data_IF_357548920938
#
_entry.id   IF_357548920938
#
_cell.length_a   1.000
_cell.length_b   1.000
_cell.length_c   1.000
_cell.angle_alpha   90.00
_cell.angle_beta   90.00
_cell.angle_gamma   90.00
#
_symmetry.space_group_name_H-M   'P 1'
#
loop_
_entity.id
_entity.type
_entity.pdbx_description
1 polymer ?
#
# COMPACT_ATOMS: atom_id res chain seq x y z
N UNK A 1 -15.84 -34.96 22.33
CA UNK A 1 -14.35 -35.41 21.66
C UNK A 1 -14.44 -35.51 20.33
N UNK A 2 -13.67 -34.25 20.41
CA UNK A 2 -13.77 -33.57 18.87
C UNK A 2 -12.46 -34.59 18.67
N UNK A 3 -12.52 -35.42 17.51
CA UNK A 3 -11.42 -36.27 16.80
C UNK A 3 -10.15 -35.12 15.88
N UNK A 4 -9.73 -34.64 15.92
CA UNK A 4 -8.53 -34.49 15.34
C UNK A 4 -8.02 -35.14 13.81
N UNK A 5 -8.58 -35.32 12.81
CA UNK A 5 -8.45 -35.55 12.01
C UNK A 5 -7.52 -35.46 11.27
N UNK A 6 -5.99 -35.60 11.48
CA UNK A 6 -4.62 -35.44 10.42
C UNK A 6 -4.85 -36.38 9.22
N UNK A 7 -4.64 -34.98 8.60
CA UNK A 7 -4.41 -35.59 7.03
C UNK A 7 -3.13 -35.29 6.79
N UNK A 8 -2.03 -36.79 5.84
CA UNK A 8 -1.31 -36.89 5.75
C UNK A 8 -1.16 -36.22 3.83
N UNK A 9 -0.38 -35.59 3.51
CA UNK A 9 0.25 -34.82 2.27
C UNK A 9 1.40 -35.24 2.24
N UNK A 10 1.95 -35.72 1.33
CA UNK A 10 3.70 -35.75 0.94
C UNK A 10 4.24 -36.31 2.14
N UNK A 11 3.99 -36.72 3.25
CA UNK A 11 4.79 -37.21 4.59
C UNK A 11 4.62 -35.69 5.32
N UNK A 12 3.99 -35.29 5.05
CA UNK A 12 3.80 -33.86 6.40
C UNK A 12 2.44 -33.80 7.09
N UNK A 13 2.24 -33.97 8.14
CA UNK A 13 1.12 -34.01 9.01
C UNK A 13 0.48 -32.25 8.61
N UNK A 14 -0.96 -32.25 8.36
CA UNK A 14 -1.27 -30.91 8.44
C UNK A 14 -2.61 -31.30 9.70
N UNK A 15 -3.07 -29.88 10.11
CA UNK A 15 -4.37 -30.07 11.33
C UNK A 15 -5.62 -29.86 10.14
N UNK A 16 -6.43 -30.34 11.60
CA UNK A 16 -7.53 -30.28 10.59
C UNK A 16 -8.17 -28.66 10.07
N UNK A 17 -7.75 -27.77 11.04
CA UNK A 17 -8.11 -26.29 10.72
C UNK A 17 -7.14 -25.93 9.67
N UNK A 18 -5.88 -26.05 9.26
CA UNK A 18 -5.13 -26.11 8.15
C UNK A 18 -5.79 -26.27 6.66
N UNK A 19 -6.29 -27.44 6.62
CA UNK A 19 -7.18 -28.23 5.73
C UNK A 19 -8.67 -27.57 5.31
N UNK A 20 -9.36 -26.79 6.46
CA UNK A 20 -10.31 -26.70 6.20
C UNK A 20 -10.02 -24.88 5.20
N UNK A 21 -8.47 -24.27 6.11
CA UNK A 21 -8.28 -22.92 5.52
C UNK A 21 -8.52 -23.11 3.98
N UNK A 22 -7.48 -24.27 3.38
CA UNK A 22 -7.24 -24.85 2.62
C UNK A 22 -8.08 -24.58 1.16
N UNK A 23 -9.19 -25.42 1.58
CA UNK A 23 -10.32 -26.14 1.39
C UNK A 23 -11.27 -24.89 1.42
N UNK A 24 -11.12 -23.87 2.11
CA UNK A 24 -11.61 -22.64 1.79
C UNK A 24 -11.13 -22.16 0.90
N UNK A 25 -10.02 -21.49 0.80
CA UNK A 25 -8.71 -21.19 0.21
C UNK A 25 -9.49 -21.63 -1.78
N UNK A 26 -9.49 -22.70 -1.72
CA UNK A 26 -9.31 -23.56 -3.01
C UNK A 26 -11.19 -23.25 -3.51
N UNK A 27 -12.22 -22.88 -2.61
CA UNK A 27 -13.46 -23.52 -3.05
C UNK A 27 -14.28 -22.00 -3.35
N UNK A 28 -13.38 -20.66 -3.03
CA UNK A 28 -13.62 -19.64 -3.28
C UNK A 28 -12.76 -18.87 -4.68
N UNK A 29 -11.14 -20.14 -4.44
CA UNK A 29 -10.87 -19.68 -5.95
C UNK A 29 -11.75 -20.11 -7.56
N UNK A 30 -12.29 -21.60 -7.25
CA UNK A 30 -13.00 -22.06 -8.11
C UNK A 30 -14.41 -21.63 -8.43
N UNK A 31 -15.09 -21.14 -7.56
CA UNK A 31 -16.27 -20.95 -7.10
C UNK A 31 -16.67 -19.06 -6.72
N UNK A 32 -16.33 -18.39 -8.31
CA UNK A 32 -16.63 -16.53 -7.74
C UNK A 32 -18.12 -16.65 -7.03
N UNK A 33 -18.53 -17.44 -5.98
CA UNK A 33 -19.66 -17.25 -5.92
C UNK A 33 -19.78 -15.93 -4.72
N UNK A 34 -20.32 -14.83 -5.07
CA UNK A 34 -20.68 -13.63 -4.37
C UNK A 34 -22.08 -14.37 -3.25
N UNK A 35 -21.38 -14.39 -1.94
CA UNK A 35 -22.29 -14.12 -1.29
C UNK A 35 -22.95 -12.42 -1.25
N UNK A 36 -24.63 -12.70 -1.31
CA UNK A 36 -25.08 -11.58 -1.36
C UNK A 36 -24.73 -10.74 -0.41
N UNK A 37 -24.20 -9.31 -0.93
CA UNK A 37 -24.23 -8.38 0.13
C UNK A 37 -22.77 -8.00 0.69
N UNK A 38 -22.23 -8.74 0.43
CA UNK A 38 -20.26 -8.67 0.62
C UNK A 38 -19.46 -7.78 -0.48
N UNK A 39 -18.98 -6.76 -0.33
CA UNK A 39 -18.02 -6.47 -1.74
C UNK A 39 -16.98 -7.37 -1.57
N UNK A 40 -16.66 -8.17 -2.30
CA UNK A 40 -15.30 -8.66 -2.39
C UNK A 40 -14.11 -8.20 -2.48
N UNK A 41 -13.26 -7.76 -1.43
CA UNK A 41 -11.97 -7.59 -1.81
C UNK A 41 -10.74 -8.04 -2.89
N UNK A 42 -10.69 -7.90 -3.62
CA UNK A 42 -10.26 -8.39 -5.13
C UNK A 42 -8.63 -8.33 -4.54
N UNK A 43 -7.89 -7.75 -3.64
CA UNK A 43 -6.58 -7.94 -3.18
C UNK A 43 -6.60 -8.78 -2.58
N UNK A 44 -7.06 -8.87 -0.93
CA UNK A 44 -7.36 -10.17 -0.29
C UNK A 44 -7.51 -11.28 -1.20
N UNK A 45 -7.75 -11.54 -2.12
CA UNK A 45 -8.50 -12.71 -2.92
C UNK A 45 -7.34 -12.52 -3.82
N UNK A 46 -6.48 -11.71 -4.22
CA UNK A 46 -5.22 -12.28 -5.21
C UNK A 46 -4.01 -12.70 -4.35
N UNK A 47 -4.15 -11.78 -3.16
CA UNK A 47 -2.99 -12.10 -2.22
C UNK A 47 -3.01 -14.00 -1.69
N UNK A 48 -4.63 -13.76 -1.13
CA UNK A 48 -4.51 -15.59 -1.00
C UNK A 48 -4.49 -16.73 -2.13
N UNK A 49 -4.98 -16.50 -3.26
CA UNK A 49 -4.62 -16.84 -4.69
C UNK A 49 -3.12 -17.41 -4.60
N UNK A 50 -2.44 -15.87 -4.60
CA UNK A 50 -1.32 -16.17 -4.98
C UNK A 50 -0.12 -16.62 -3.98
N UNK A 51 -0.45 -16.58 -2.50
CA UNK A 51 -0.26 -17.39 -1.96
C UNK A 51 0.16 -18.69 -1.69
N UNK A 52 -1.18 -19.31 -1.87
CA UNK A 52 -1.56 -20.99 -1.83
C UNK A 52 -0.63 -21.48 -3.66
N UNK A 53 -0.97 -20.87 -4.49
CA UNK A 53 0.24 -21.07 -5.39
C UNK A 53 1.44 -21.53 -5.30
N UNK A 54 2.28 -20.64 -4.54
CA UNK A 54 3.79 -20.14 -4.10
C UNK A 54 4.01 -21.40 -3.09
N UNK A 55 3.23 -21.89 -2.27
CA UNK A 55 3.02 -22.93 -1.45
C UNK A 55 3.13 -24.41 -2.37
N UNK A 56 2.21 -24.38 -3.39
CA UNK A 56 1.80 -25.45 -4.19
C UNK A 56 2.91 -25.91 -4.83
N UNK A 57 3.73 -24.83 -5.62
CA UNK A 57 5.07 -24.41 -6.65
C UNK A 57 5.86 -24.92 -5.67
N UNK A 58 6.23 -24.65 -4.35
CA UNK A 58 7.40 -25.05 -3.72
C UNK A 58 7.35 -26.35 -3.11
N UNK A 59 6.07 -27.16 -2.72
CA UNK A 59 6.14 -28.45 -3.09
C UNK A 59 6.66 -29.23 -3.58
N UNK A 60 6.66 -28.92 -4.81
CA UNK A 60 7.18 -29.91 -5.83
C UNK A 60 5.54 -30.71 -6.63
N UNK A 61 4.42 -30.18 -6.25
CA UNK A 61 3.18 -30.49 -6.69
C UNK A 61 3.47 -29.74 -8.23
N UNK A 62 2.62 -30.37 -9.31
CA UNK A 62 2.29 -29.78 -10.29
C UNK A 62 1.26 -28.57 -10.13
N UNK A 63 1.50 -27.51 -10.12
CA UNK A 63 1.43 -26.34 -9.94
C UNK A 63 0.59 -25.89 -10.76
N UNK A 64 -0.67 -25.79 -10.90
CA UNK A 64 -1.56 -25.68 -12.40
C UNK A 64 -3.15 -24.97 -11.66
N UNK A 65 -3.23 -24.01 -12.24
CA UNK A 65 -4.49 -22.80 -12.09
C UNK A 65 -3.69 -21.64 -12.43
N UNK A 66 -4.63 -20.74 -11.95
CA UNK A 66 -4.05 -19.20 -12.39
C UNK A 66 -2.90 -18.66 -11.35
N UNK A 67 -2.28 -17.83 -11.96
CA UNK A 67 -1.11 -17.66 -11.43
C UNK A 67 0.32 -19.02 -11.45
N UNK A 68 -0.20 -19.73 -11.57
CA UNK A 68 1.24 -21.05 -11.69
C UNK A 68 2.30 -21.00 -11.60
N UNK A 69 2.36 -19.94 -13.23
CA UNK A 69 3.59 -19.92 -13.75
C UNK A 69 4.43 -18.85 -13.18
N UNK A 70 3.85 -17.55 -13.01
CA UNK A 70 3.88 -16.56 -12.38
C UNK A 70 4.85 -16.92 -11.14
N UNK A 71 4.02 -18.12 -10.09
CA UNK A 71 4.23 -18.02 -8.69
C UNK A 71 5.78 -19.01 -8.98
N UNK A 72 5.50 -19.65 -10.02
CA UNK A 72 7.23 -20.51 -10.35
C UNK A 72 8.15 -19.64 -10.45
N UNK A 73 8.22 -18.67 -11.22
CA UNK A 73 8.82 -17.55 -11.60
C UNK A 73 9.11 -16.86 -10.65
N UNK A 74 8.42 -15.81 -9.87
CA UNK A 74 8.51 -15.51 -8.50
C UNK A 74 9.43 -16.37 -7.72
N UNK A 75 9.52 -17.53 -7.42
CA UNK A 75 10.19 -18.40 -6.12
C UNK A 75 11.80 -19.09 -7.36
N UNK A 76 10.99 -19.07 -7.77
CA UNK A 76 12.93 -18.73 -9.02
C UNK A 76 13.65 -18.05 -8.57
N UNK A 77 13.40 -16.51 -9.05
CA UNK A 77 13.77 -15.44 -8.99
C UNK A 77 13.82 -14.97 -7.33
N UNK A 78 13.21 -15.31 -6.40
CA UNK A 78 13.95 -15.28 -5.25
C UNK A 78 14.64 -16.01 -4.52
N UNK A 79 14.44 -17.14 -5.06
CA UNK A 79 15.82 -18.16 -4.85
C UNK A 79 17.01 -17.48 -4.65
N UNK A 80 17.35 -17.17 -6.50
CA UNK A 80 18.29 -16.56 -7.16
C UNK A 80 18.98 -15.41 -6.45
N UNK A 81 18.16 -14.60 -5.91
CA UNK A 81 18.80 -13.68 -5.39
C UNK A 81 18.53 -13.47 -3.60
N UNK A 82 18.07 -14.44 -2.93
CA UNK A 82 18.79 -14.46 -1.54
C UNK A 82 18.94 -15.43 -1.14
N UNK A 83 19.42 -16.54 -2.15
CA UNK A 83 19.53 -18.25 -2.00
C UNK A 83 18.04 -19.04 -1.44
N UNK A 84 18.24 -20.24 -0.90
CA UNK A 84 17.42 -21.27 -1.48
C UNK A 84 16.64 -21.23 -0.49
N UNK A 85 14.98 -21.17 -0.62
CA UNK A 85 13.85 -20.91 0.50
C UNK A 85 14.07 -22.07 1.50
N UNK A 86 13.80 -22.04 2.91
CA UNK A 86 13.62 -22.99 3.85
C UNK A 86 12.86 -23.81 3.92
N UNK A 87 12.76 -24.74 3.49
CA UNK A 87 11.64 -25.94 2.96
C UNK A 87 11.44 -26.66 4.36
N UNK A 88 12.41 -26.53 5.38
CA UNK A 88 12.41 -27.34 6.72
C UNK A 88 11.63 -26.42 7.75
N UNK A 89 11.41 -25.12 7.63
CA UNK A 89 10.15 -24.63 8.62
C UNK A 89 8.90 -25.35 8.17
N UNK A 90 8.40 -25.59 8.98
CA UNK A 90 6.82 -25.61 9.14
C UNK A 90 6.01 -24.29 8.18
N UNK A 91 6.54 -23.13 7.75
CA UNK A 91 5.66 -22.01 7.01
C UNK A 91 6.78 -21.77 6.57
N UNK A 92 7.59 -21.97 5.15
CA UNK A 92 8.57 -21.74 4.26
C UNK A 92 8.17 -20.15 4.02
N UNK A 93 6.64 -20.11 3.65
CA UNK A 93 5.88 -18.97 2.97
C UNK A 93 4.77 -18.57 3.72
N UNK A 94 4.99 -17.34 4.31
CA UNK A 94 3.91 -17.16 5.59
C UNK A 94 2.74 -15.75 4.80
N UNK A 95 1.43 -15.93 4.82
CA UNK A 95 0.68 -14.93 4.62
C UNK A 95 0.41 -14.05 6.06
N UNK A 96 1.06 -12.67 5.49
CA UNK A 96 0.91 -11.97 6.68
C UNK A 96 -0.67 -11.51 7.67
N UNK A 97 -1.37 -12.00 6.18
CA UNK A 97 -2.91 -11.64 6.62
C UNK A 97 -3.95 -10.30 7.65
N UNK A 98 -2.99 -8.79 6.55
CA UNK A 98 -3.16 -7.59 7.31
C UNK A 98 -2.48 -7.94 8.48
N UNK A 99 -1.66 -7.99 8.92
CA UNK A 99 -0.98 -7.36 10.46
C UNK A 99 0.19 -6.51 9.89
N UNK A 100 -0.28 -5.67 9.19
CA UNK A 100 0.85 -4.36 8.53
C UNK A 100 0.85 -3.87 10.30
N UNK A 101 2.25 -3.76 10.54
CA UNK A 101 2.74 -2.73 11.45
C UNK A 101 2.42 -1.16 10.79
N UNK A 102 2.13 -1.07 12.16
CA UNK A 102 2.21 0.52 11.74
C UNK A 102 3.23 1.69 11.33
N UNK A 103 2.66 2.24 10.41
CA UNK A 103 3.52 3.07 9.71
C UNK A 103 3.26 4.49 9.63
N UNK A 104 3.21 5.47 10.61
CA UNK A 104 2.55 6.75 11.12
C UNK A 104 3.10 7.81 10.53
N UNK A 105 2.46 8.66 10.10
CA UNK A 105 2.96 10.02 9.67
C UNK A 105 3.73 10.59 10.89
N UNK A 106 5.25 11.13 10.61
CA UNK A 106 5.84 11.82 11.52
C UNK A 106 5.80 13.25 10.63
N UNK A 107 6.56 14.38 11.63
CA UNK A 107 7.13 15.68 11.18
C UNK A 107 8.71 14.75 11.19
N UNK A 108 9.18 15.38 10.05
CA UNK A 108 11.06 15.11 9.96
C UNK A 108 11.80 16.40 9.87
N UNK A 109 12.91 16.58 9.92
CA UNK A 109 13.81 17.66 9.48
C UNK A 109 13.63 18.13 8.26
N UNK A 110 13.92 17.36 7.10
CA UNK A 110 13.24 17.58 5.45
C UNK A 110 11.55 17.71 5.43
N UNK A 111 10.69 17.89 6.45
CA UNK A 111 9.20 18.28 6.28
C UNK A 111 8.31 16.93 6.67
N UNK A 112 7.55 16.51 6.05
CA UNK A 112 6.51 15.21 6.15
C UNK A 112 7.32 13.62 6.11
N UNK A 113 7.10 12.47 6.88
CA UNK A 113 8.35 11.35 6.32
C UNK A 113 6.89 10.38 7.01
N UNK A 114 6.68 9.15 6.84
CA UNK A 114 6.67 7.89 7.68
C UNK A 114 7.91 7.00 8.49
N UNK A 115 7.43 6.67 9.37
CA UNK A 115 8.13 6.47 10.91
C UNK A 115 8.49 4.85 10.01
N UNK A 116 9.75 3.95 10.12
CA UNK A 116 10.66 4.43 10.24
C UNK A 116 10.61 5.31 8.84
N UNK A 117 12.05 6.29 9.06
CA UNK A 117 12.94 7.19 8.81
C UNK A 117 13.59 7.17 7.28
N UNK A 118 14.13 5.32 7.58
CA UNK A 118 15.09 4.50 6.47
C UNK A 118 14.07 3.53 6.36
N UNK A 119 14.32 4.10 4.47
CA UNK A 119 13.43 3.34 3.81
C UNK A 119 13.28 1.94 3.77
N UNK A 120 14.31 1.56 3.96
CA UNK A 120 14.50 -0.28 3.97
C UNK A 120 14.29 -1.09 5.39
N UNK A 121 13.83 -0.09 6.00
CA UNK A 121 12.55 -1.11 7.45
C UNK A 121 11.35 -1.18 6.89
N UNK A 122 10.97 -0.14 6.18
CA UNK A 122 9.67 -0.32 5.05
C UNK A 122 9.36 -1.97 4.79
N UNK A 123 10.08 -2.59 3.58
CA UNK A 123 10.01 -3.59 3.67
C UNK A 123 9.42 -4.67 4.31
N UNK A 124 9.68 -5.10 5.65
CA UNK A 124 9.53 -5.95 6.65
C UNK A 124 7.64 -5.45 7.45
N UNK A 125 7.34 -3.96 7.29
CA UNK A 125 6.22 -3.12 7.62
C UNK A 125 5.22 -3.47 6.13
N UNK A 126 5.51 -3.72 5.07
CA UNK A 126 4.24 -3.63 4.10
C UNK A 126 4.31 -5.06 3.18
N UNK A 127 4.98 -5.93 4.19
CA UNK A 127 4.43 -7.38 3.74
C UNK A 127 3.04 -7.78 3.47
N UNK A 128 2.98 -8.06 2.71
CA UNK A 128 1.78 -9.40 2.81
C UNK A 128 2.18 -10.86 2.77
N UNK A 129 3.13 -11.04 1.76
CA UNK A 129 3.78 -11.98 2.33
C UNK A 129 4.85 -12.23 2.36
N UNK A 130 5.41 -12.77 3.55
CA UNK A 130 7.07 -13.36 3.76
C UNK A 130 7.82 -14.79 3.40
N UNK A 131 8.05 -14.50 2.68
CA UNK A 131 9.43 -16.22 2.48
C UNK A 131 10.62 -16.36 3.21
N UNK A 132 10.53 -17.25 3.39
CA UNK A 132 11.98 -17.85 5.17
C UNK A 132 12.87 -18.12 3.46
N UNK A 133 14.16 -17.62 3.52
CA UNK A 133 15.20 -18.15 3.11
C UNK A 133 16.11 -19.20 4.00
N UNK A 134 17.02 -19.85 3.80
CA UNK A 134 18.63 -20.40 4.50
C UNK A 134 19.12 -19.23 4.78
N UNK A 135 19.94 -19.35 6.23
CA UNK A 135 20.89 -18.48 6.61
C UNK A 135 19.96 -16.98 7.11
N UNK A 136 18.67 -17.52 8.00
CA UNK A 136 17.63 -16.89 7.94
C UNK A 136 17.40 -15.22 7.42
N UNK A 137 17.59 -15.38 5.94
CA UNK A 137 17.47 -14.44 4.93
C UNK A 137 16.01 -14.34 4.68
N UNK A 138 15.04 -12.98 4.50
CA UNK A 138 13.82 -13.23 4.29
C UNK A 138 13.70 -12.10 3.01
N UNK A 139 12.45 -12.64 1.68
CA UNK A 139 11.62 -11.74 1.27
C UNK A 139 10.50 -11.12 1.38
N UNK A 140 10.42 -9.88 1.49
CA UNK A 140 9.10 -9.23 1.72
C UNK A 140 8.36 -8.56 0.71
N UNK A 141 7.50 -9.36 0.61
CA UNK A 141 6.54 -8.95 -1.22
C UNK A 141 5.28 -8.53 -0.20
N UNK A 142 5.31 -7.29 -1.53
CA UNK A 142 4.26 -6.83 -1.34
C UNK A 142 2.91 -6.86 -2.47
N UNK A 143 1.82 -7.44 -1.89
CA UNK A 143 0.74 -7.77 -2.91
C UNK A 143 -0.04 -6.30 -3.44
N UNK A 144 -0.11 -6.17 -4.68
CA UNK A 144 -1.03 -4.81 -5.15
C UNK A 144 -2.28 -5.59 -6.28
N UNK A 145 -3.08 -5.06 -6.60
CA UNK A 145 -4.14 -5.30 -8.03
C UNK A 145 -4.84 -3.82 -8.09
N UNK A 146 -4.91 -3.78 -9.34
CA UNK A 146 -5.63 -2.94 -10.25
C UNK A 146 -4.67 -1.91 -10.96
N UNK A 147 -5.54 -1.66 -11.29
CA UNK A 147 -4.67 -0.08 -11.91
C UNK A 147 -4.27 1.02 -11.06
N UNK A 148 -5.02 1.70 -10.02
CA UNK A 148 -4.83 2.22 -8.71
C UNK A 148 -4.35 2.10 -7.16
N UNK A 149 -3.14 1.62 -7.01
CA UNK A 149 -2.73 1.05 -5.84
C UNK A 149 -2.13 1.98 -5.12
N UNK A 150 -2.49 1.63 -3.82
CA UNK A 150 -1.84 2.83 -2.62
C UNK A 150 -0.22 2.32 -2.30
N UNK A 151 0.23 3.16 -1.91
CA UNK A 151 1.94 2.84 -1.20
C UNK A 151 0.86 3.46 0.55
N UNK A 152 0.50 4.71 0.91
CA UNK A 152 0.52 5.00 2.13
C UNK A 152 -0.55 5.03 2.41
N UNK A 153 -1.60 4.87 3.29
CA UNK A 153 -3.04 5.55 3.74
C UNK A 153 -2.62 5.52 5.40
N UNK A 154 -2.27 6.64 5.91
CA UNK A 154 -1.90 7.31 6.96
C UNK A 154 -2.66 8.06 7.68
N UNK A 155 -3.53 7.79 9.18
CA UNK A 155 -3.89 8.79 10.06
C UNK A 155 -3.33 9.84 10.33
N UNK A 156 -3.60 10.92 10.33
CA UNK A 156 -3.16 12.60 10.34
C UNK A 156 -3.81 12.58 12.18
N UNK A 157 -2.94 12.64 12.78
CA UNK A 157 -3.01 12.76 14.48
C UNK A 157 -3.51 13.80 14.76
N UNK A 158 -3.90 14.56 15.73
CA UNK A 158 -4.41 15.65 16.62
C UNK A 158 -3.23 16.75 16.35
N UNK A 159 -2.13 16.17 16.35
CA UNK A 159 -0.80 16.92 16.18
C UNK A 159 -0.20 17.23 15.63
N UNK A 160 -1.07 17.12 14.06
CA UNK A 160 -0.41 18.17 12.86
C UNK A 160 -2.01 18.79 12.52
N UNK A 161 -3.02 18.91 12.87
CA UNK A 161 -4.49 19.71 12.55
C UNK A 161 -5.03 19.90 13.56
N UNK A 162 -5.49 20.56 14.52
CA UNK A 162 -5.72 21.00 15.60
C UNK A 162 -7.55 21.93 15.08
N UNK A 163 -8.39 21.07 15.59
CA UNK A 163 -9.98 22.04 15.09
C UNK A 163 -10.05 22.96 15.30
N UNK A 164 -9.40 23.45 17.22
CA UNK A 164 -9.57 25.32 17.24
C UNK A 164 -8.28 25.81 15.98
N UNK A 165 -7.67 25.77 15.78
CA UNK A 165 -6.75 26.12 14.92
C UNK A 165 -7.63 26.59 13.65
N UNK A 166 -7.96 25.45 13.17
CA UNK A 166 -8.66 25.28 11.65
C UNK A 166 -10.13 26.17 11.52
N UNK A 167 -10.69 26.05 12.36
CA UNK A 167 -12.01 27.16 12.81
C UNK A 167 -11.44 28.51 12.56
N UNK A 168 -10.80 28.82 13.04
CA UNK A 168 -10.48 29.87 12.96
C UNK A 168 -9.53 30.80 11.79
N UNK A 169 -9.60 29.46 10.87
CA UNK A 169 -8.95 29.98 9.22
C UNK A 169 -7.09 29.72 9.07
N UNK A 170 -6.68 29.22 10.00
CA UNK A 170 -5.21 28.98 10.29
C UNK A 170 -4.95 28.23 10.95
N UNK A 171 -3.69 26.86 9.77
CA UNK A 171 -2.99 26.45 10.92
C UNK A 171 -1.91 26.65 11.67
N UNK A 172 -1.46 26.56 12.69
CA UNK A 172 -0.39 27.07 13.54
C UNK A 172 1.06 26.52 14.40
N UNK A 173 0.18 25.54 14.38
CA UNK A 173 1.14 24.21 15.31
C UNK A 173 2.02 23.48 14.21
N UNK A 174 2.84 23.93 14.64
CA UNK A 174 4.66 23.33 13.80
C UNK A 174 4.57 22.31 13.63
N UNK A 175 4.11 21.41 13.34
CA UNK A 175 4.19 20.42 12.45
C UNK A 175 2.87 20.45 11.77
N UNK A 176 1.78 20.76 11.86
CA UNK A 176 0.89 21.04 10.82
C UNK A 176 1.43 22.07 9.39
N UNK A 177 1.91 23.29 10.36
CA UNK A 177 2.60 24.04 9.40
C UNK A 177 3.35 23.54 8.42
N UNK A 178 4.11 22.82 8.65
CA UNK A 178 5.36 21.82 7.92
C UNK A 178 5.10 20.73 7.06
N UNK A 179 3.60 20.25 7.36
CA UNK A 179 3.17 19.60 6.79
C UNK A 179 2.14 19.73 5.44
N UNK A 180 1.76 20.91 5.52
CA UNK A 180 1.06 22.15 4.09
C UNK A 180 2.27 22.42 3.29
N UNK A 181 3.47 22.87 3.95
CA UNK A 181 4.29 23.61 3.45
C UNK A 181 4.88 21.97 2.80
N UNK A 182 5.17 20.75 3.01
CA UNK A 182 5.59 19.69 2.11
C UNK A 182 4.57 18.83 1.28
N UNK A 183 3.31 19.35 1.46
CA UNK A 183 2.18 19.09 0.64
C UNK A 183 2.01 20.11 -0.16
N UNK A 184 2.39 21.35 0.02
CA UNK A 184 3.02 22.57 -1.40
C UNK A 184 1.29 23.45 -0.48
N UNK A 185 0.41 22.91 0.39
CA UNK A 185 -0.71 23.63 0.50
C UNK A 185 -0.99 24.78 0.69
N UNK A 186 -1.44 25.89 0.31
CA UNK A 186 -2.04 27.35 1.10
C UNK A 186 -2.50 26.66 2.52
N UNK A 187 -2.48 27.67 3.73
CA UNK A 187 -2.93 27.16 5.01
C UNK A 187 -4.12 27.66 4.93
N UNK A 188 -4.83 29.04 4.50
CA UNK A 188 -5.88 29.55 4.29
C UNK A 188 -6.93 28.37 3.70
N UNK A 189 -6.27 28.36 2.09
CA UNK A 189 -7.25 27.46 1.35
C UNK A 189 -7.62 26.07 2.00
N UNK A 190 -6.29 25.65 2.95
CA UNK A 190 -6.73 24.56 3.13
C UNK A 190 -7.67 24.33 4.31
N UNK A 191 -7.62 25.38 5.31
CA UNK A 191 -8.80 25.76 6.08
C UNK A 191 -10.05 25.83 5.46
N UNK A 192 -9.87 26.73 4.67
CA UNK A 192 -11.46 27.02 4.06
C UNK A 192 -12.03 25.80 3.68
N UNK A 193 -11.56 24.85 3.02
CA UNK A 193 -12.03 23.56 2.36
C UNK A 193 -12.80 22.74 3.52
N UNK A 194 -11.87 22.48 4.74
CA UNK A 194 -12.96 21.60 5.82
C UNK A 194 -13.62 22.77 6.59
N UNK A 195 -13.75 23.97 6.68
CA UNK A 195 -14.41 24.78 7.58
C UNK A 195 -15.85 25.28 6.54
N UNK A 196 -15.52 25.57 5.12
CA UNK A 196 -16.93 25.34 4.43
C UNK A 196 -17.80 24.05 4.20
N UNK A 197 -16.87 23.00 4.34
CA UNK A 197 -17.79 21.51 4.64
C UNK A 197 -18.44 21.27 5.23
N UNK A 198 -17.87 22.29 6.83
CA UNK A 198 -18.68 21.85 8.24
C UNK A 198 -19.94 22.86 8.12
N UNK A 199 -19.69 24.01 7.27
CA UNK A 199 -20.59 25.44 7.12
C UNK A 199 -22.06 24.43 6.59
N UNK A 200 -21.79 23.71 5.39
CA UNK A 200 -22.57 23.37 4.53
C UNK A 200 -23.41 22.43 4.53
N UNK A 201 -22.75 21.36 6.07
CA UNK A 201 -23.29 20.01 5.93
C UNK A 201 -22.59 18.95 4.72
N UNK A 202 -22.10 19.02 4.32
CA UNK A 202 -21.03 18.60 3.26
C UNK A 202 -21.05 19.04 1.76
N UNK A 203 -21.59 20.11 1.56
CA UNK A 203 -22.03 20.87 0.36
C UNK A 203 -20.59 21.13 -0.07
N UNK A 204 -20.24 21.53 -1.38
CA UNK A 204 -18.90 21.41 -1.76
C UNK A 204 -19.44 23.05 -2.16
N UNK A 205 -18.00 24.13 -1.57
CA UNK A 205 -17.91 25.67 -1.41
C UNK A 205 -16.95 25.94 -2.37
N UNK A 206 -16.09 25.10 -2.23
CA UNK A 206 -14.56 24.89 -3.07
C UNK A 206 -14.51 24.31 -4.63
N UNK A 207 -15.84 24.71 -5.38
CA UNK A 207 -16.34 23.33 -6.37
C UNK A 207 -15.00 24.20 -7.34
N UNK A 208 -14.44 23.53 -7.96
CA UNK A 208 -13.35 23.77 -9.26
C UNK A 208 -12.25 24.46 -8.32
N UNK A 209 -11.75 24.68 -7.76
CA UNK A 209 -10.35 25.94 -7.24
C UNK A 209 -9.35 24.78 -7.52
N UNK A 210 -8.85 25.08 -8.53
CA UNK A 210 -7.59 24.38 -8.83
C UNK A 210 -6.28 25.41 -8.87
N UNK A 211 -5.04 25.03 -8.24
CA UNK A 211 -4.33 25.60 -8.65
C UNK A 211 -3.06 24.86 -8.90
N UNK A 212 -2.10 25.00 -9.95
CA UNK A 212 -1.06 24.64 -10.41
C UNK A 212 0.45 25.49 -9.65
N UNK A 213 1.25 24.64 -8.94
CA UNK A 213 2.78 25.09 -8.45
C UNK A 213 3.87 24.15 -8.67
N UNK A 214 5.36 24.43 -8.44
CA UNK A 214 6.31 23.71 -8.24
C UNK A 214 5.99 22.83 -6.98
N UNK A 215 6.43 20.74 -7.42
CA UNK A 215 6.37 20.12 -6.62
C UNK A 215 7.47 20.67 -5.60
N UNK A 216 7.43 20.62 -3.87
CA UNK A 216 8.34 21.00 -3.24
C UNK A 216 9.26 20.36 -2.97
N UNK A 217 10.24 20.61 -2.86
CA UNK A 217 11.84 19.66 -2.86
C UNK A 217 11.49 18.40 -1.54
N UNK A 218 10.95 19.39 -0.48
CA UNK A 218 10.78 18.23 0.81
C UNK A 218 9.47 17.69 0.80
N UNK A 219 8.70 17.25 -0.50
CA UNK A 219 7.92 16.20 -0.83
C UNK A 219 8.74 14.35 -1.24
N UNK A 220 10.02 14.70 -1.25
CA UNK A 220 10.78 13.58 -1.73
C UNK A 220 10.62 12.46 -0.61
N UNK A 221 11.13 13.28 0.83
CA UNK A 221 11.21 12.75 1.95
C UNK A 221 9.90 11.83 2.36
N UNK A 222 8.61 12.58 1.49
CA UNK A 222 7.86 11.58 2.24
C UNK A 222 7.10 10.99 1.11
N UNK A 223 7.91 10.69 -0.03
CA UNK A 223 7.61 9.90 -0.68
C UNK A 223 8.95 8.22 -1.19
N UNK A 224 9.83 9.07 -0.46
CA UNK A 224 11.07 7.78 0.10
C UNK A 224 10.52 7.01 0.69
N UNK A 225 9.68 7.49 2.45
CA UNK A 225 9.27 6.66 3.10
C UNK A 225 8.21 6.17 2.86
N UNK A 226 7.18 6.41 2.29
CA UNK A 226 5.86 6.02 2.27
C UNK A 226 6.28 4.85 0.93
N UNK A 227 6.80 5.04 -0.22
CA UNK A 227 7.40 3.71 -1.53
C UNK A 227 8.07 2.88 -0.42
N UNK A 228 9.10 3.01 0.10
CA UNK A 228 9.83 2.56 0.84
C UNK A 228 10.73 1.62 0.28
N UNK A 229 11.25 0.44 0.43
CA UNK A 229 12.50 -0.20 -0.05
C UNK A 229 13.31 -1.88 0.59
N UNK A 230 13.62 -2.67 0.25
CA UNK A 230 13.70 -3.79 0.39
C UNK A 230 12.64 -4.37 1.05
N UNK A 231 12.01 -4.86 -0.13
CA UNK A 231 11.08 -5.66 -0.61
C UNK A 231 10.75 -5.86 -2.29
N UNK A 232 9.69 -7.10 -2.48
CA UNK A 232 9.72 -6.77 -3.55
C UNK A 232 8.06 -6.67 -3.70
N UNK A 233 7.75 -5.81 -5.37
CA UNK A 233 6.24 -5.39 -5.63
C UNK A 233 5.65 -6.27 -6.47
N UNK A 234 4.69 -7.01 -6.09
CA UNK A 234 4.12 -7.94 -7.13
C UNK A 234 2.38 -7.01 -7.30
N UNK A 235 2.29 -6.74 -8.60
CA UNK A 235 1.41 -6.41 -8.77
C UNK A 235 0.19 -6.65 -9.97
N UNK A 236 -1.02 -7.34 -10.05
CA UNK A 236 -2.04 -7.98 -10.82
C UNK A 236 -2.74 -7.03 -10.75
N UNK A 237 -2.64 -7.38 -12.07
CA UNK A 237 -3.37 -6.37 -13.56
C UNK A 237 -4.42 -7.46 -14.34
N UNK A 238 -5.25 -6.95 -15.11
CA UNK A 238 -5.87 -7.50 -16.37
C UNK A 238 -4.75 -8.03 -17.19
N UNK A 239 -4.42 -9.22 -17.03
CA UNK A 239 -3.51 -9.82 -18.28
C UNK A 239 -2.40 -10.37 -17.46
N UNK A 240 -2.13 -10.32 -16.45
CA UNK A 240 -0.94 -10.77 -15.97
C UNK A 240 -0.63 -10.24 -14.49
N UNK A 241 0.53 -10.32 -14.01
CA UNK A 241 1.22 -9.82 -12.82
C UNK A 241 2.55 -9.40 -13.70
N UNK A 242 2.83 -8.07 -12.77
CA UNK A 242 4.52 -6.97 -12.60
C UNK A 242 4.89 -7.54 -12.13
N UNK A 243 5.95 -7.70 -11.66
CA UNK A 243 7.10 -8.02 -10.33
C UNK A 243 7.88 -7.46 -9.90
N UNK A 244 8.74 -6.62 -9.02
CA UNK A 244 9.74 -5.73 -9.41
C UNK A 244 10.13 -5.49 -7.73
N UNK A 245 12.04 -5.34 -7.89
CA UNK A 245 12.61 -5.44 -6.49
C UNK A 245 12.49 -3.69 -6.43
N UNK A 246 12.08 -3.87 -5.16
CA UNK A 246 12.10 -2.48 -4.56
C UNK A 246 13.19 -1.88 -3.85
N UNK A 247 14.82 -1.91 -4.23
CA UNK A 247 15.83 -1.76 -4.19
C UNK A 247 16.14 -0.51 -3.51
N UNK A 248 16.80 0.19 -2.95
CA UNK A 248 17.13 1.26 -2.25
C UNK A 248 17.44 1.98 -3.91
N UNK A 249 18.05 1.75 -4.35
CA UNK A 249 18.01 2.61 -6.10
C UNK A 249 17.07 3.23 -6.66
N UNK A 250 16.30 1.90 -6.68
CA UNK A 250 14.79 2.06 -7.58
C UNK A 250 13.58 3.02 -5.93
N UNK A 251 13.65 2.79 -5.37
CA UNK A 251 13.02 3.47 -4.19
C UNK A 251 13.85 5.38 -4.59
N UNK A 252 15.17 5.21 -4.68
CA UNK A 252 15.41 6.97 -4.83
C UNK A 252 15.44 7.05 -6.06
N UNK A 253 15.35 6.73 -6.95
CA UNK A 253 14.82 7.22 -8.49
C UNK A 253 12.97 7.03 -8.41
N UNK A 254 12.45 6.68 -7.51
CA UNK A 254 11.06 6.28 -7.87
C UNK A 254 10.49 7.75 -6.90
N UNK A 255 10.98 7.84 -5.51
CA UNK A 255 10.75 9.33 -5.24
C UNK A 255 11.11 10.64 -5.40
N UNK A 256 11.80 10.81 -6.49
CA UNK A 256 12.33 11.87 -7.02
C UNK A 256 11.24 12.38 -7.72
N UNK A 257 10.94 13.93 -7.21
CA UNK A 257 10.29 14.87 -8.08
C UNK A 257 10.77 16.54 -8.90
N UNK A 258 9.82 16.13 -9.83
CA UNK A 258 10.53 17.44 -10.95
C UNK A 258 9.07 18.42 -10.97
N UNK A 259 8.84 19.44 -12.07
CA UNK A 259 7.87 19.91 -12.11
C UNK A 259 6.68 20.66 -11.33
N UNK A 260 5.52 20.74 -12.03
CA UNK A 260 4.62 21.25 -10.81
C UNK A 260 3.46 20.30 -10.73
N UNK A 261 2.93 20.56 -9.55
CA UNK A 261 1.54 19.66 -8.98
C UNK A 261 0.10 20.22 -9.32
N UNK A 262 -0.52 19.83 -9.46
CA UNK A 262 -2.06 20.25 -9.70
C UNK A 262 -3.38 20.23 -8.09
N UNK A 263 -3.26 21.40 -7.86
CA UNK A 263 -4.19 20.90 -6.32
C UNK A 263 -5.49 20.94 -6.46
N UNK A 264 -6.42 20.45 -6.54
CA UNK A 264 -8.23 20.56 -6.54
C UNK A 264 -8.85 20.65 -4.81
N UNK A 265 -8.61 22.02 -4.39
CA UNK A 265 -9.34 22.49 -3.25
C UNK A 265 -10.78 21.93 -3.26
N UNK A 266 -11.27 20.93 -2.44
CA UNK A 266 -12.74 20.75 -2.84
C UNK A 266 -12.73 19.02 -3.73
N UNK A 267 -11.08 19.08 -3.74
CA UNK A 267 -11.40 17.25 -4.60
C UNK A 267 -11.59 17.20 -5.99
N UNK A 268 -11.20 16.80 -6.75
CA UNK A 268 -11.66 16.31 -8.26
C UNK A 268 -12.71 16.41 -8.63
N UNK A 269 -13.67 15.25 -8.11
CA UNK A 269 -15.07 15.21 -7.56
C UNK A 269 -16.12 16.56 -7.36
N UNK A 270 -15.73 17.51 -6.74
CA UNK A 270 -15.46 18.34 -6.26
C UNK A 270 -16.86 18.29 -5.33
N UNK A 271 -16.33 17.26 -3.86
CA UNK A 271 -17.24 16.71 -2.92
C UNK A 271 -17.12 17.88 -1.74
N UNK A 272 -16.25 18.81 -2.25
CA UNK A 272 -15.80 19.98 -1.13
C UNK A 272 -15.16 19.64 0.48
N UNK A 273 -15.16 18.23 0.52
CA UNK A 273 -14.96 17.75 1.80
C UNK A 273 -13.18 16.57 2.06
N UNK A 274 -12.72 16.85 0.75
CA UNK A 274 -10.98 16.71 0.53
C UNK A 274 -10.21 17.79 -0.48
N UNK A 275 -8.53 17.35 -0.19
CA UNK A 275 -7.87 18.30 -0.87
C UNK A 275 -7.21 16.99 -2.22
N UNK A 276 -6.87 16.91 -3.47
CA UNK A 276 -6.09 16.02 -4.13
C UNK A 276 -5.32 16.85 -4.77
N UNK A 277 -4.37 16.03 -4.34
CA UNK A 277 -2.77 16.64 -5.17
C UNK A 277 -2.10 16.16 -6.25
N UNK A 278 -2.21 15.90 -7.50
CA UNK A 278 -1.79 15.04 -8.62
C UNK A 278 -0.33 15.74 -8.62
N UNK A 279 0.27 14.58 -9.05
CA UNK A 279 2.08 15.05 -9.89
C UNK A 279 1.91 13.32 -10.36
N UNK A 280 3.26 14.18 -11.31
CA UNK A 280 4.13 12.95 -12.13
C UNK A 280 5.24 12.92 -11.68
N UNK A 281 5.91 11.47 -11.77
CA UNK A 281 7.69 11.71 -11.90
C UNK A 281 7.91 10.53 -13.26
N UNK A 282 9.00 10.11 -13.92
CA UNK A 282 9.44 8.91 -14.81
C UNK A 282 8.99 7.88 -14.65
N UNK A 283 7.98 7.46 -13.60
CA UNK A 283 7.57 6.17 -12.49
C UNK A 283 6.10 6.06 -12.82
N UNK A 284 6.02 6.93 -11.58
CA UNK A 284 4.75 7.20 -11.24
C UNK A 284 3.63 8.22 -11.58
N UNK A 285 2.27 8.14 -11.48
CA UNK A 285 1.60 9.36 -11.75
C UNK A 285 0.85 8.78 -10.14
N UNK A 286 0.89 9.72 -9.43
CA UNK A 286 0.90 9.81 -8.08
C UNK A 286 -0.47 10.83 -8.04
N UNK A 287 -1.16 10.27 -7.06
CA UNK A 287 -2.41 11.29 -6.11
C UNK A 287 -2.18 11.49 -4.57
N UNK A 288 -1.88 12.45 -4.12
CA UNK A 288 -1.91 12.77 -2.56
C UNK A 288 -3.74 12.74 -2.26
N UNK A 289 -4.56 11.99 -1.45
CA UNK A 289 -5.55 12.22 -0.91
C UNK A 289 -5.53 12.79 0.14
N UNK A 290 -6.38 13.90 0.87
CA UNK A 290 -6.24 14.72 2.28
C UNK A 290 -7.79 14.41 2.00
N UNK A 291 -8.50 13.67 3.07
CA UNK A 291 -9.69 13.82 3.41
C UNK A 291 -10.38 13.06 4.99
N UNK A 292 -11.32 12.91 5.17
CA UNK A 292 -12.07 12.77 5.86
C UNK A 292 -12.77 11.11 6.19
N UNK A 293 -12.36 9.89 6.51
CA UNK A 293 -12.57 9.01 6.77
C UNK A 293 -13.49 8.79 7.90
N UNK A 294 -14.72 8.43 7.84
CA UNK A 294 -15.95 8.34 8.56
C UNK A 294 -16.75 10.06 9.10
N UNK A 295 -17.39 10.58 8.21
CA UNK A 295 -17.89 11.70 8.54
C UNK A 295 -17.41 12.84 9.41
N UNK A 296 -16.07 12.63 10.05
CA UNK A 296 -15.16 13.76 10.65
C UNK A 296 -15.12 15.23 10.26
N UNK A 297 -15.53 15.94 10.96
CA UNK A 297 -15.21 17.49 10.74
C UNK A 297 -14.11 17.81 9.76
N UNK A 298 -12.88 17.06 10.19
CA UNK A 298 -11.29 17.96 10.01
C UNK A 298 -10.49 16.54 9.21
N UNK A 299 -9.71 16.74 8.28
CA UNK A 299 -9.07 15.33 7.47
C UNK A 299 -8.51 14.75 9.03
N UNK A 300 -8.41 13.43 8.33
CA UNK A 300 -8.35 12.39 9.12
C UNK A 300 -7.56 11.51 8.59
N UNK A 301 -7.72 11.56 7.52
CA UNK A 301 -6.35 10.67 6.94
C UNK A 301 -5.01 11.32 5.82
N UNK A 302 -4.34 10.89 5.51
CA UNK A 302 -3.71 11.16 4.28
C UNK A 302 -2.92 9.76 3.01
N UNK A 303 -3.61 9.96 2.36
CA UNK A 303 -3.52 8.97 1.25
C UNK A 303 -2.97 9.33 0.17
N UNK A 304 -1.68 8.33 0.26
CA UNK A 304 -0.38 8.52 -1.71
C UNK A 304 -1.14 6.99 -2.19
N UNK A 305 -1.68 7.34 -3.18
CA UNK A 305 -2.52 6.47 -4.69
C UNK A 305 -1.24 6.97 -5.63
N UNK A 306 -0.99 5.57 -6.40
CA UNK A 306 -0.36 5.81 -7.78
C UNK A 306 -0.86 4.85 -9.04
N UNK A 307 -0.40 5.39 -9.79
CA UNK A 307 -0.35 4.90 -11.06
C UNK A 307 0.73 4.18 -11.42
N UNK A 308 1.11 2.96 -11.96
CA UNK A 308 2.60 2.43 -12.37
C UNK A 308 2.40 2.84 -14.10
N UNK A 309 3.62 3.72 -14.18
CA UNK A 309 4.36 3.74 -15.36
C UNK A 309 5.74 2.88 -16.07
N UNK A 310 6.43 3.68 -15.96
CA UNK A 310 8.03 2.85 -15.86
C UNK A 310 8.76 2.80 -14.87
N UNK A 311 8.84 1.42 -13.82
CA UNK A 311 9.36 1.22 -12.75
C UNK A 311 10.47 0.68 -13.15
N UNK A 312 12.06 1.32 -12.37
CA UNK A 312 13.36 0.58 -12.52
C UNK A 312 12.80 -0.72 -11.57
N UNK A 313 14.09 -1.66 -11.87
CA UNK A 313 13.92 -3.06 -11.09
C UNK A 313 12.36 -3.70 -11.21
N UNK A 314 11.75 -3.74 -12.30
CA UNK A 314 11.33 -4.44 -13.58
C UNK A 314 11.78 -5.90 -13.50
N UNK A 315 11.19 -6.85 -13.26
CA UNK A 315 11.44 -8.35 -13.64
C UNK A 315 10.93 -9.02 -14.31
N UNK A 316 11.39 -9.64 -15.29
CA UNK A 316 10.40 -10.12 -16.59
C UNK A 316 9.83 -11.86 -15.70
N UNK A 317 8.75 -11.84 -15.53
CA UNK A 317 8.38 -13.41 -15.19
C UNK A 317 8.22 -13.94 -16.33
#
# INVERSE_FOLDING_TARGET
>A
TNAVKLVIIQGKVTTKKQEIQMNHIVKTAEFGGQEKGKKVNLGNLFEEELHARMLECLNGKKCKGKYSKEATKIIDTLQDINGPINVDLDMPIVHEGGKNQPRPLIESAGGLAISPLQPELHGEKLTDVTVHHLKNKKSYLSLKMGSTVTFMNSGVSKNFFLESEMSKGKVQIKAGVNALKTLGLDNKDFCKVFNDYNKTGGKPMVKDYIKSKPIPKSLEKLLETAIGSNYFMIHGKDGGIDFYHMSKSTNKSASRVTGNMTIYYGGKAGTGKRIDIEFSNKHYDFKINIRNKQSGQYPSHIMLDYKTKEIPGKITL
#
